data_IF_996793250437
#
_entry.id   IF_996793250437
#
_cell.length_a   1.000
_cell.length_b   1.000
_cell.length_c   1.000
_cell.angle_alpha   90.00
_cell.angle_beta   90.00
_cell.angle_gamma   90.00
#
_symmetry.space_group_name_H-M   'P 1'
#
loop_
_entity.id
_entity.type
_entity.pdbx_description
1 polymer ?
#
# COMPACT_ATOMS: atom_id res chain seq x y z
N UNK A 1 0.28 -2.34 -18.97
CA UNK A 1 1.23 -1.71 -18.16
C UNK A 1 0.28 -1.40 -16.86
N UNK A 2 0.56 -1.50 -16.03
CA UNK A 2 -0.23 -1.78 -14.75
C UNK A 2 0.26 -0.96 -13.34
N UNK A 3 0.53 0.26 -14.03
CA UNK A 3 1.94 1.22 -12.71
C UNK A 3 0.62 1.95 -12.08
N UNK A 4 -0.54 2.59 -12.38
CA UNK A 4 -1.22 3.23 -11.89
C UNK A 4 -2.04 3.19 -10.31
N UNK A 5 -2.47 1.79 -10.13
CA UNK A 5 -2.95 1.87 -8.71
C UNK A 5 -2.26 0.76 -7.58
N UNK A 6 -0.97 0.85 -7.62
CA UNK A 6 -0.32 0.17 -6.54
C UNK A 6 -0.01 0.74 -5.22
N UNK A 7 -0.95 0.51 -3.98
CA UNK A 7 -0.88 0.99 -3.00
C UNK A 7 1.02 0.98 -1.97
N UNK A 8 0.99 -0.19 -2.21
CA UNK A 8 2.61 -0.37 -1.45
C UNK A 8 3.19 -1.48 -2.20
N UNK A 9 4.37 -1.71 -1.48
CA UNK A 9 5.11 -2.73 -1.76
C UNK A 9 6.26 -3.52 -0.28
N UNK A 10 5.66 -4.09 -0.06
CA UNK A 10 6.36 -4.65 1.38
C UNK A 10 7.23 -5.35 1.41
N UNK A 11 8.89 -5.65 1.52
CA UNK A 11 9.74 -6.68 1.29
C UNK A 11 9.88 -6.85 3.03
N UNK A 12 10.40 -8.08 3.15
CA UNK A 12 10.73 -8.29 4.29
C UNK A 12 12.14 -8.54 4.93
N UNK A 13 12.86 -8.00 4.55
CA UNK A 13 14.00 -7.29 4.74
C UNK A 13 13.48 -6.07 5.43
N UNK A 14 14.34 -5.99 6.55
CA UNK A 14 14.78 -4.80 7.42
C UNK A 14 14.70 -3.26 7.04
N UNK A 15 15.42 -2.92 5.80
CA UNK A 15 15.87 -1.42 5.19
C UNK A 15 14.75 -1.65 3.45
N UNK A 16 13.47 -1.96 3.04
CA UNK A 16 13.17 -1.54 2.07
C UNK A 16 11.78 -0.65 1.78
N UNK A 17 11.87 0.40 1.59
CA UNK A 17 11.06 1.40 0.78
C UNK A 17 9.82 0.55 0.83
N UNK A 18 8.77 1.34 1.42
CA UNK A 18 7.36 1.54 0.67
C UNK A 18 7.34 2.71 -0.09
N UNK A 19 8.07 2.38 -0.90
CA UNK A 19 7.36 3.20 -2.22
C UNK A 19 6.20 3.07 -3.08
N UNK A 20 5.16 3.67 -2.72
CA UNK A 20 4.34 4.24 -3.47
C UNK A 20 4.36 4.98 -4.24
N UNK A 21 4.89 4.22 -5.37
CA UNK A 21 4.71 5.67 -6.94
C UNK A 21 3.44 6.03 -7.10
N UNK A 22 2.39 5.68 -6.46
CA UNK A 22 0.84 6.33 -6.50
C UNK A 22 0.16 7.47 -5.35
N UNK A 23 -0.83 7.34 -5.44
CA UNK A 23 -1.48 8.26 -4.86
C UNK A 23 -1.75 8.83 -3.87
N UNK A 24 -0.66 7.75 -2.73
CA UNK A 24 -0.38 8.08 -1.50
C UNK A 24 0.86 8.44 -0.84
N UNK A 25 1.68 8.36 -2.07
CA UNK A 25 3.31 9.05 -2.14
C UNK A 25 2.71 10.04 -1.28
N UNK A 26 3.94 10.53 0.10
CA UNK A 26 4.07 11.36 1.46
C UNK A 26 2.79 10.89 2.54
N UNK A 27 1.53 10.01 2.37
CA UNK A 27 0.66 9.97 2.98
C UNK A 27 0.45 8.40 3.45
N UNK A 28 1.53 8.20 3.22
CA UNK A 28 1.74 6.47 3.43
C UNK A 28 2.83 6.47 4.38
N UNK A 29 2.69 5.49 5.69
CA UNK A 29 3.73 5.27 6.97
C UNK A 29 3.09 3.58 7.01
N UNK A 30 4.33 3.33 7.38
CA UNK A 30 4.85 1.66 7.58
C UNK A 30 4.62 1.94 9.72
N UNK A 31 3.95 1.02 10.08
CA UNK A 31 4.07 0.62 11.09
C UNK A 31 5.09 -0.54 11.09
N UNK A 32 6.44 -0.39 11.67
CA UNK A 32 7.37 -1.28 11.51
C UNK A 32 6.82 -2.38 13.05
N UNK A 33 6.35 -2.09 13.90
CA UNK A 33 5.78 -3.14 15.04
C UNK A 33 5.10 -4.06 14.77
N UNK A 34 3.59 -3.61 14.21
CA UNK A 34 2.76 -4.66 13.67
C UNK A 34 3.21 -4.35 12.26
N UNK A 35 3.36 -3.73 11.47
CA UNK A 35 3.59 -4.18 10.17
C UNK A 35 2.32 -3.59 9.52
N UNK A 36 1.55 -2.73 9.93
CA UNK A 36 0.14 -1.90 9.83
C UNK A 36 0.49 -0.84 8.57
N UNK A 37 0.21 -0.96 7.11
CA UNK A 37 0.08 0.39 6.65
C UNK A 37 -1.08 1.78 7.05
N UNK A 38 -0.30 2.92 7.27
CA UNK A 38 -1.25 3.98 7.93
C UNK A 38 -1.37 4.74 6.72
N UNK A 39 -2.25 5.15 6.33
CA UNK A 39 -2.60 6.20 5.14
C UNK A 39 -3.32 7.79 5.64
N UNK A 40 -2.78 8.62 6.06
CA UNK A 40 -3.13 9.95 6.68
C UNK A 40 -3.45 10.65 5.83
N UNK A 41 -4.90 11.48 6.38
CA UNK A 41 -4.99 12.93 5.27
C UNK A 41 -6.19 12.47 4.10
N UNK A 42 -6.93 11.03 4.58
CA UNK A 42 -7.54 10.69 3.45
C UNK A 42 -8.55 11.61 3.36
N UNK A 43 -9.26 11.47 2.19
CA UNK A 43 -10.31 12.10 1.46
C UNK A 43 -11.31 11.62 0.81
N UNK A 44 -12.64 12.14 0.33
CA UNK A 44 -13.89 11.06 -0.11
C UNK A 44 -13.44 11.02 -1.30
N UNK A 45 -11.98 11.63 -2.11
CA UNK A 45 -11.69 11.45 -3.44
C UNK A 45 -10.71 9.96 -3.71
N UNK A 46 -10.67 9.69 -2.58
CA UNK A 46 -9.59 8.68 -2.24
C UNK A 46 -10.10 7.36 -1.95
N UNK A 47 -11.86 7.47 -2.12
CA UNK A 47 -12.72 5.72 -2.85
C UNK A 47 -12.13 5.47 -3.85
N UNK A 48 -11.84 3.98 -3.73
CA UNK A 48 -11.93 2.93 -4.63
C UNK A 48 -11.38 1.73 -4.40
N UNK A 49 -11.50 0.91 -5.66
CA UNK A 49 -10.78 -0.20 -5.82
C UNK A 49 -9.21 -0.01 -5.72
N UNK A 50 -8.66 -0.89 -4.68
CA UNK A 50 -6.85 -0.89 -4.56
C UNK A 50 -6.63 -2.59 -4.36
N UNK A 51 -5.17 -2.97 -5.37
CA UNK A 51 -4.44 -3.92 -5.17
C UNK A 51 -3.19 -3.53 -3.79
N UNK A 52 -3.22 -4.51 -3.19
CA UNK A 52 -2.03 -4.57 -1.84
C UNK A 52 -1.52 -5.73 -2.51
N UNK A 53 0.16 -5.66 -2.40
CA UNK A 53 1.15 -6.89 -3.05
C UNK A 53 2.00 -6.51 -1.92
N UNK A 54 2.10 -7.88 -1.39
CA UNK A 54 2.77 -8.42 0.17
C UNK A 54 4.04 -9.26 -0.92
N UNK A 55 4.88 -9.18 -1.32
CA UNK A 55 6.12 -9.65 -1.50
C UNK A 55 7.25 -10.45 -0.71
N UNK A 56 7.47 -11.58 -0.47
CA UNK A 56 8.29 -12.49 0.11
C UNK A 56 9.23 -12.92 -0.78
N UNK A 57 10.44 -13.92 -0.33
CA UNK A 57 11.05 -14.23 -1.17
C UNK A 57 10.35 -15.62 -1.63
N UNK A 58 9.58 -16.49 -0.62
CA UNK A 58 8.65 -17.47 -1.17
C UNK A 58 7.83 -17.29 -1.67
N UNK A 59 6.51 -15.89 -1.91
CA UNK A 59 5.38 -16.23 -1.90
C UNK A 59 5.44 -14.81 -2.26
N UNK A 60 4.30 -14.25 -3.52
CA UNK A 60 3.65 -12.73 -3.49
C UNK A 60 2.46 -13.21 -3.01
N UNK A 61 1.40 -12.14 -2.32
CA UNK A 61 0.42 -12.02 -2.43
C UNK A 61 -0.28 -10.92 -2.68
N UNK A 62 -1.58 -11.01 -3.58
CA UNK A 62 -2.39 -9.99 -3.98
C UNK A 62 -3.73 -10.30 -3.42
N UNK A 63 -4.02 -8.83 -3.00
CA UNK A 63 -5.08 -8.79 -1.99
C UNK A 63 -5.97 -7.78 -3.15
N UNK A 64 -7.16 -7.51 -3.50
CA UNK A 64 -8.09 -6.28 -3.79
C UNK A 64 -8.91 -5.68 -2.88
N UNK A 65 -8.37 -4.59 -2.14
CA UNK A 65 -9.34 -3.94 -1.28
C UNK A 65 -10.29 -2.40 -2.19
N UNK A 66 -11.95 -2.84 -1.87
CA UNK A 66 -12.92 -1.86 -1.83
C UNK A 66 -12.46 -0.76 -1.10
N UNK A 67 -11.93 0.42 -0.91
CA UNK A 67 -11.88 1.69 0.18
C UNK A 67 -13.38 2.30 -0.35
N UNK A 68 -13.98 2.63 0.76
CA UNK A 68 -15.18 3.50 0.46
C UNK A 68 -14.78 4.79 1.92
N UNK A 69 -14.74 5.89 1.48
CA UNK A 69 -14.53 7.15 2.85
C UNK A 69 -15.75 7.94 2.20
N UNK A 70 -16.83 7.91 3.43
CA UNK A 70 -17.71 8.42 3.69
C UNK A 70 -18.22 9.58 4.50
#
# INVERSE_FOLDING_TARGET
>A
MFGDNLIAKIPKKQEQFIESDGKFRHRLELDHQTGSLNITNIRTTDSGLYELKIISSRYTINRRINVTVT
#
